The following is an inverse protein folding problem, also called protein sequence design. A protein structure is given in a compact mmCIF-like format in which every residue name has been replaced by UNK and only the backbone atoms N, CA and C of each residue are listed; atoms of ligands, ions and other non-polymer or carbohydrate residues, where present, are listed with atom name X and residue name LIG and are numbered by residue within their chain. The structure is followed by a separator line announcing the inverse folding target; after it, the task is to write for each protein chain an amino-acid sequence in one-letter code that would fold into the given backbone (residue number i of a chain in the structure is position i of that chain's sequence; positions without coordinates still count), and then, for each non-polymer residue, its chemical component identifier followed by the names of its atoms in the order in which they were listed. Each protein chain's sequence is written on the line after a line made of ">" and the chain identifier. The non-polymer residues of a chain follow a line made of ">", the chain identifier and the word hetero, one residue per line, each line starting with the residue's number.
data_IF_306252375957
#
_entry.id   IF_306252375957
#
_cell.length_a   1.000
_cell.length_b   1.000
_cell.length_c   1.000
_cell.angle_alpha   90.00
_cell.angle_beta   90.00
_cell.angle_gamma   90.00
#
_symmetry.space_group_name_H-M   'P 1'
#
loop_
_entity.id
_entity.type
_entity.pdbx_description
1 polymer ?
#
# COMPACT_ATOMS: atom_id res chain seq x y z
N UNK A 1 5.02 10.94 -12.56
CA UNK A 1 3.78 10.98 -11.83
C UNK A 1 3.25 9.39 -12.35
N UNK A 2 3.08 9.03 -13.49
CA UNK A 2 2.26 7.39 -13.36
C UNK A 2 3.10 6.41 -12.77
N UNK A 3 4.06 6.68 -12.12
CA UNK A 3 4.39 5.85 -11.16
C UNK A 3 4.27 5.80 -9.57
N UNK A 4 4.45 7.48 -9.55
CA UNK A 4 3.85 7.75 -7.68
C UNK A 4 2.71 7.21 -7.59
N UNK A 5 1.72 7.38 -8.48
CA UNK A 5 0.44 6.78 -8.09
C UNK A 5 0.59 5.32 -7.13
N UNK A 6 0.85 4.49 -7.92
CA UNK A 6 0.81 3.15 -7.79
C UNK A 6 1.89 2.90 -6.79
N UNK A 7 3.05 3.26 -6.50
CA UNK A 7 3.62 3.31 -5.27
C UNK A 7 3.09 4.19 -4.11
N UNK A 8 1.81 5.27 -4.03
CA UNK A 8 1.15 5.51 -3.08
C UNK A 8 -0.43 4.75 -2.78
N UNK A 9 0.22 3.51 -3.31
CA UNK A 9 -0.63 2.56 -2.63
C UNK A 9 -0.12 1.33 -1.71
N UNK A 10 1.41 1.17 -1.62
CA UNK A 10 1.68 0.54 -0.86
C UNK A 10 1.71 -0.04 0.69
N UNK A 11 1.27 1.16 0.98
CA UNK A 11 0.53 1.65 2.40
C UNK A 11 -0.99 0.60 2.58
N UNK A 12 -1.82 1.44 1.84
CA UNK A 12 -3.08 0.33 1.72
C UNK A 12 -3.11 -0.88 1.25
N UNK A 13 -2.19 -1.41 0.53
CA UNK A 13 -2.30 -2.89 0.06
C UNK A 13 -1.42 -3.46 1.58
N UNK A 14 -0.81 -3.12 2.28
CA UNK A 14 -0.26 -3.80 3.48
C UNK A 14 -1.15 -3.41 4.85
N UNK A 15 -2.00 -2.90 4.55
CA UNK A 15 -3.18 -2.47 5.81
C UNK A 15 -4.15 -3.59 5.54
N UNK A 16 -3.96 -4.44 4.02
CA UNK A 16 -5.42 -5.25 4.07
C UNK A 16 -4.68 -6.53 4.97
N UNK A 17 -3.50 -7.10 5.21
CA UNK A 17 -2.74 -8.27 6.32
C UNK A 17 -2.04 -7.63 7.59
N UNK A 18 -2.26 -6.33 7.86
CA UNK A 18 -1.82 -6.18 9.23
C UNK A 18 -3.43 -6.52 10.19
N UNK A 19 -4.41 -6.52 10.07
CA UNK A 19 -5.86 -6.76 10.68
C UNK A 19 -5.03 -8.35 11.61
N UNK A 20 -4.94 -9.46 11.14
CA UNK A 20 -4.10 -10.52 11.28
C UNK A 20 -3.06 -10.19 12.15
N UNK A 21 -2.41 -9.47 12.37
CA UNK A 21 -1.41 -9.36 13.12
C UNK A 21 -1.59 -8.95 14.64
N UNK A 22 -2.40 -7.91 14.75
CA UNK A 22 -2.68 -7.30 16.18
C UNK A 22 -3.38 -8.19 16.65
N UNK A 23 -4.40 -8.93 16.21
CA UNK A 23 -5.42 -9.88 16.97
C UNK A 23 -4.96 -10.79 17.79
N UNK A 24 -6.09 -11.06 19.21
CA UNK A 24 -5.91 -12.49 19.84
C UNK A 24 -6.75 -13.53 18.58
N UNK A 25 -5.91 -14.63 18.29
CA UNK A 25 -6.78 -15.60 17.72
C UNK A 25 -7.58 -16.04 18.76
N UNK A 26 -8.66 -16.50 17.93
CA UNK A 26 -10.01 -16.99 18.97
C UNK A 26 -9.51 -18.32 19.42
N UNK A 27 -8.50 -19.17 19.02
CA UNK A 27 -7.88 -20.40 19.51
C UNK A 27 -7.21 -20.16 20.45
N UNK A 28 -7.81 -20.36 22.43
CA UNK A 28 -6.91 -20.55 23.18
C UNK A 28 -5.18 -21.68 23.30
N UNK A 29 -3.82 -20.86 22.35
CA UNK A 29 -3.18 -21.77 22.80
C UNK A 29 -1.96 -21.05 21.55
N UNK A 30 -2.32 -21.01 20.55
CA UNK A 30 -1.07 -19.92 19.53
C UNK A 30 -0.39 -18.43 20.42
N UNK A 31 -0.13 -18.87 21.16
CA UNK A 31 1.34 -17.98 22.02
C UNK A 31 1.96 -17.72 20.38
N UNK A 32 2.07 -15.83 19.42
CA UNK A 32 2.67 -16.08 18.40
C UNK A 32 3.74 -15.46 18.65
N UNK A 33 5.16 -15.77 19.16
CA UNK A 33 6.68 -15.48 19.03
C UNK A 33 7.25 -15.30 17.63
N UNK A 34 5.88 -15.77 16.39
CA UNK A 34 6.86 -15.44 15.29
C UNK A 34 6.11 -14.67 14.25
N UNK A 35 5.67 -13.82 14.16
CA UNK A 35 4.40 -12.92 13.82
C UNK A 35 5.31 -11.60 13.72
N UNK A 36 6.26 -11.11 14.45
CA UNK A 36 7.35 -9.87 13.75
C UNK A 36 7.90 -10.33 12.91
N UNK A 37 8.84 -11.63 12.86
CA UNK A 37 9.96 -11.35 11.28
C UNK A 37 8.38 -11.98 9.54
N UNK A 38 7.64 -12.48 10.27
CA UNK A 38 6.65 -13.00 9.43
C UNK A 38 5.83 -12.17 8.54
N UNK A 39 5.69 -11.31 8.78
CA UNK A 39 5.41 -9.74 8.40
C UNK A 39 6.05 -8.88 6.97
N UNK A 40 7.53 -8.84 7.73
CA UNK A 40 8.40 -7.98 6.82
C UNK A 40 8.38 -9.29 5.63
N UNK A 41 8.94 -10.32 5.31
CA UNK A 41 9.44 -10.99 4.81
C UNK A 41 8.00 -11.45 3.96
N UNK A 42 6.75 -11.76 3.98
CA UNK A 42 5.92 -11.43 3.33
C UNK A 42 5.46 -10.11 2.61
N UNK A 43 5.75 -8.91 3.42
CA UNK A 43 5.27 -7.59 2.41
C UNK A 43 6.45 -7.34 1.65
N UNK A 44 7.90 -8.22 1.79
CA UNK A 44 8.79 -8.16 0.71
C UNK A 44 8.33 -8.63 -0.49
N UNK A 45 8.25 -9.89 -0.71
CA UNK A 45 7.44 -10.87 -1.79
C UNK A 45 6.62 -9.85 -2.33
N UNK A 46 5.33 -9.76 -1.73
CA UNK A 46 4.11 -8.98 -2.56
C UNK A 46 4.43 -7.90 -2.90
N UNK A 47 5.40 -6.82 -1.98
CA UNK A 47 5.87 -5.70 -2.68
C UNK A 47 6.65 -6.11 -3.82
N UNK A 48 7.41 -6.74 -4.05
CA UNK A 48 8.81 -7.04 -5.18
C UNK A 48 7.90 -7.39 -6.37
N UNK A 49 6.33 -8.70 -6.08
CA UNK A 49 5.65 -8.94 -7.50
C UNK A 49 5.07 -7.86 -7.83
N UNK A 50 4.43 -6.60 -6.77
CA UNK A 50 3.50 -5.65 -7.03
C UNK A 50 4.34 -4.94 -8.15
N UNK A 51 5.54 -4.30 -7.19
CA UNK A 51 6.58 -3.47 -8.29
C UNK A 51 6.86 -4.17 -9.40
N UNK A 52 6.86 -5.29 -9.58
CA UNK A 52 7.06 -5.68 -11.20
C UNK A 52 6.50 -5.59 -11.92
N UNK A 53 4.75 -6.06 -11.85
CA UNK A 53 3.81 -6.36 -12.44
C UNK A 53 3.62 -4.35 -12.61
N UNK A 54 3.73 -3.79 -11.34
CA UNK A 54 3.54 -2.30 -12.16
C UNK A 54 4.54 -1.61 -12.53
N UNK A 55 5.86 -2.22 -12.73
CA UNK A 55 6.67 -1.66 -14.00
C UNK A 55 5.91 -2.20 -15.45
N UNK A 56 5.71 -3.38 -15.67
CA UNK A 56 5.24 -3.81 -16.38
C UNK A 56 3.95 -3.08 -17.09
N UNK A 57 2.77 -2.79 -16.09
CA UNK A 57 1.91 -2.21 -16.37
C UNK A 57 2.36 -0.62 -17.17
N UNK A 58 3.11 0.22 -16.46
CA UNK A 58 3.79 1.33 -16.84
C UNK A 58 4.38 1.60 -18.22
N UNK A 59 5.03 0.01 -18.78
CA UNK A 59 6.11 0.57 -19.81
C UNK A 59 4.47 0.22 -20.92
N UNK A 60 3.64 -0.61 -20.41
CA UNK A 60 2.42 -0.88 -21.58
C UNK A 60 1.46 0.39 -21.85
N UNK A 61 1.28 0.96 -20.87
CA UNK A 61 0.45 2.07 -20.80
C UNK A 61 1.43 3.30 -21.67
N UNK A 62 3.04 2.97 -21.30
CA UNK A 62 3.64 4.23 -22.22
C UNK A 62 3.79 4.04 -23.19
N UNK A 63 3.56 2.40 -24.29
CA UNK A 63 3.60 2.43 -25.25
C UNK A 63 2.22 2.70 -26.00
N UNK A 64 1.53 2.90 -25.69
CA UNK A 64 -0.36 3.06 -26.02
C UNK A 64 -0.39 4.69 -26.51
N UNK A 65 0.37 5.52 -26.02
CA UNK A 65 0.41 6.81 -26.63
C UNK A 65 1.54 7.37 -27.20
N UNK A 66 2.85 6.58 -26.97
CA UNK A 66 3.90 7.38 -26.96
C UNK A 66 4.42 6.28 -28.86
N UNK A 67 4.16 5.51 -28.60
CA UNK A 67 5.02 4.25 -30.03
C UNK A 67 5.76 3.92 -30.07
N UNK A 68 6.81 5.07 -29.38
CA UNK A 68 8.68 4.40 -29.48
C UNK A 68 8.59 3.73 -27.91
N UNK A 69 9.16 2.39 -28.36
CA UNK A 69 9.57 1.42 -27.66
C UNK A 69 10.87 1.75 -26.90
N UNK A 70 11.86 2.00 -26.22
CA UNK A 70 13.01 2.14 -25.62
C UNK A 70 12.79 1.36 -24.46
N UNK A 71 13.45 0.12 -24.59
CA UNK A 71 14.32 -1.05 -23.59
C UNK A 71 14.83 -0.40 -22.42
N UNK A 72 15.64 0.32 -23.04
CA UNK A 72 16.31 1.44 -21.93
C UNK A 72 15.32 1.64 -20.64
N UNK A 73 14.84 2.12 -21.45
CA UNK A 73 13.45 3.55 -20.29
C UNK A 73 12.59 2.27 -19.38
N UNK A 74 12.27 1.12 -20.13
CA UNK A 74 11.65 -0.12 -19.81
C UNK A 74 12.30 -0.87 -18.39
N UNK A 75 13.71 -0.79 -18.88
CA UNK A 75 14.33 -1.79 -17.39
C UNK A 75 14.68 -0.72 -16.51
N UNK A 76 15.07 0.27 -17.26
CA UNK A 76 15.22 1.42 -15.80
C UNK A 76 13.35 1.59 -15.10
N UNK A 77 12.88 1.57 -15.70
CA UNK A 77 11.85 1.50 -14.90
C UNK A 77 11.46 0.48 -13.84
N UNK A 78 11.71 -0.48 -14.86
CA UNK A 78 11.36 -2.09 -13.42
C UNK A 78 12.47 -2.18 -12.26
N UNK A 79 13.91 -2.09 -12.76
CA UNK A 79 14.74 -2.03 -11.96
C UNK A 79 14.41 -0.61 -10.80
N UNK A 80 14.25 0.47 -10.96
CA UNK A 80 13.67 1.51 -9.87
C UNK A 80 12.58 0.82 -9.22
N UNK A 81 11.44 0.49 -9.82
CA UNK A 81 10.41 0.45 -9.00
C UNK A 81 10.80 -1.04 -8.18
N UNK A 82 10.66 -2.28 -9.07
CA UNK A 82 11.48 -3.25 -8.05
C UNK A 82 12.31 -2.79 -6.84
N UNK A 83 13.16 -2.11 -7.10
CA UNK A 83 14.18 -1.93 -5.75
C UNK A 83 13.66 -0.93 -4.99
N UNK A 84 12.93 -0.08 -5.54
CA UNK A 84 12.35 0.70 -4.50
C UNK A 84 10.87 -0.12 -3.31
N UNK A 85 9.93 -0.78 -4.19
CA UNK A 85 8.93 -1.88 -3.66
C UNK A 85 10.02 -2.46 -2.52
N UNK A 86 11.18 -3.65 -2.67
CA UNK A 86 11.76 -3.80 -2.07
C UNK A 86 12.22 -3.42 -0.73
N UNK A 87 13.26 -2.43 -0.83
CA UNK A 87 13.80 -1.37 0.03
C UNK A 87 12.63 -0.96 0.82
N UNK A 88 11.11 -0.36 0.55
CA UNK A 88 10.59 0.07 0.72
C UNK A 88 9.89 -0.57 1.88
N UNK A 89 9.56 -1.66 1.64
CA UNK A 89 8.90 -2.67 2.07
C UNK A 89 9.90 -3.43 3.32
N UNK A 90 11.10 -3.28 3.50
CA UNK A 90 12.04 -3.58 4.51
C UNK A 90 12.14 -2.28 5.44
N UNK A 91 12.18 -1.50 4.98
CA UNK A 91 12.46 -0.10 5.76
C UNK A 91 11.00 -0.17 6.60
N UNK A 92 9.91 0.05 6.01
CA UNK A 92 8.48 -0.17 6.62
C UNK A 92 8.11 -1.17 7.28
N UNK A 93 8.76 -2.69 6.99
CA UNK A 93 8.45 -4.01 8.25
C UNK A 93 9.12 -3.53 9.16
N UNK A 94 10.42 -2.93 9.44
CA UNK A 94 11.22 -3.04 10.31
C UNK A 94 10.80 -1.98 11.51
N UNK A 95 10.14 -0.62 10.78
CA UNK A 95 9.36 0.44 11.11
C UNK A 95 8.49 -0.25 12.18
N UNK A 96 7.10 -1.11 11.31
CA UNK A 96 6.41 -1.49 12.09
C UNK A 96 6.04 -2.82 13.17
N UNK A 97 7.28 -3.18 12.78
CA UNK A 97 7.90 -4.19 14.20
C UNK A 97 7.99 -3.38 15.68
N UNK A 98 8.60 -2.16 14.88
CA UNK A 98 9.49 -1.24 16.49
C UNK A 98 7.63 -0.91 17.06
N UNK A 99 6.89 0.34 15.84
CA UNK A 99 5.71 0.13 16.55
C UNK A 99 4.77 -0.52 17.02
N UNK A 100 4.71 -1.99 16.69
CA UNK A 100 4.02 -2.84 17.80
C UNK A 100 4.85 -3.45 18.81
N UNK A 101 5.78 -3.56 18.94
CA UNK A 101 6.37 -3.68 20.45
C UNK A 101 6.29 -2.93 21.05
N UNK A 102 6.50 -1.00 20.42
CA UNK A 102 6.50 0.02 21.70
C UNK A 102 4.66 -0.14 22.19
N UNK A 103 3.70 -0.14 21.20
CA UNK A 103 2.37 -0.30 21.52
C UNK A 103 2.07 -1.55 22.55
N UNK A 104 2.45 -2.21 21.99
CA UNK A 104 1.97 -3.27 23.31
C UNK A 104 3.12 -3.25 24.54
N UNK A 105 4.31 -2.67 25.04
CA UNK A 105 4.97 -2.26 26.10
C UNK A 105 4.41 -0.89 26.48
N UNK A 106 3.44 -0.05 26.12
CA UNK A 106 2.91 0.47 26.31
C UNK A 106 1.12 0.13 26.46
N UNK A 107 0.18 -0.90 26.51
CA UNK A 107 -0.99 -0.92 26.94
C UNK A 107 -2.00 -0.61 25.85
N UNK A 108 -1.42 -0.40 25.08
CA UNK A 108 -2.35 0.03 23.82
C UNK A 108 -2.67 -0.45 22.98
N UNK A 109 -3.42 -0.65 21.89
CA UNK A 109 -3.68 -1.35 20.68
C UNK A 109 -2.79 -1.38 19.50
N UNK A 110 -1.83 -2.65 19.29
CA UNK A 110 -1.18 -1.91 18.29
C UNK A 110 -2.04 -1.01 17.07
N UNK A 111 -3.00 -1.96 16.57
CA UNK A 111 -3.88 -1.02 15.39
C UNK A 111 -4.62 0.06 15.14
N UNK A 112 -4.65 1.00 16.48
CA UNK A 112 -4.48 2.10 16.58
C UNK A 112 -3.49 3.26 16.09
N UNK A 113 -2.07 2.55 16.26
CA UNK A 113 -1.01 3.38 16.17
C UNK A 113 -0.68 3.07 15.19
N UNK A 114 -0.18 1.91 14.78
CA UNK A 114 0.29 0.77 13.55
C UNK A 114 -0.08 1.28 12.03
N UNK A 115 -1.51 0.96 12.03
CA UNK A 115 -2.40 1.07 11.27
C UNK A 115 -2.14 2.64 10.44
N UNK A 116 -2.17 3.96 10.98
CA UNK A 116 -2.42 5.39 10.48
C UNK A 116 -0.71 5.52 10.02
N UNK A 117 0.17 5.10 10.97
CA UNK A 117 1.99 5.21 11.28
C UNK A 117 2.12 4.23 9.35
N UNK A 118 1.41 3.19 9.02
CA UNK A 118 1.74 2.45 8.18
C UNK A 118 1.56 3.50 6.74
N UNK A 119 0.31 3.70 7.17
CA UNK A 119 -0.31 4.41 5.82
C UNK A 119 0.65 5.69 5.19
N UNK A 120 0.70 6.59 6.13
CA UNK A 120 1.65 7.58 6.03
C UNK A 120 2.87 7.58 5.68
N UNK A 121 3.58 6.88 6.39
CA UNK A 121 4.87 6.28 6.28
C UNK A 121 5.33 5.59 5.12
N UNK A 122 4.25 4.85 4.74
CA UNK A 122 4.68 4.02 3.67
C UNK A 122 4.63 4.55 2.31
N UNK A 123 3.81 5.30 2.18
CA UNK A 123 3.57 6.49 0.49
C UNK A 123 4.63 7.17 1.19
N UNK A 124 5.38 8.21 1.72
CA UNK A 124 5.74 8.96 2.13
C UNK A 124 7.81 8.17 1.48
N UNK A 125 8.05 7.20 2.72
CA UNK A 125 9.37 6.21 2.54
C UNK A 125 9.15 5.55 0.83
N UNK A 126 8.29 5.21 0.00
CA UNK A 126 8.21 4.75 -0.97
C UNK A 126 8.30 5.53 -2.11
N UNK A 127 7.80 6.97 -1.82
CA UNK A 127 7.79 8.14 -3.45
C UNK A 127 9.23 8.64 -3.06
N UNK A 128 9.67 9.04 -1.65
CA UNK A 128 11.32 9.31 -1.65
C UNK A 128 12.16 8.11 -1.91
N UNK A 129 11.71 6.80 -1.69
CA UNK A 129 12.95 6.03 -2.51
C UNK A 129 12.63 5.78 -4.04
N UNK A 130 11.38 5.89 -4.35
CA UNK A 130 11.42 5.91 -6.35
C UNK A 130 12.04 7.12 -6.44
N UNK A 131 11.60 8.22 -6.04
CA UNK A 131 12.60 9.25 -6.69
C UNK A 131 14.32 9.11 -6.39
N UNK A 132 14.51 8.95 -5.47
CA UNK A 132 15.99 9.12 -5.14
C UNK A 132 16.60 7.70 -6.02
N UNK A 133 16.09 6.53 -6.29
CA UNK A 133 16.56 5.61 -6.85
C UNK A 133 16.57 5.61 -8.14
N UNK A 134 15.24 6.18 -8.67
CA UNK A 134 15.28 6.84 -10.01
C UNK A 134 16.32 7.62 -10.37
N UNK A 135 16.42 8.76 -9.82
CA UNK A 135 17.36 9.88 -10.37
C UNK A 135 18.35 9.15 -10.44
N UNK A 136 19.22 8.10 -9.25
CA UNK A 136 20.47 7.72 -9.48
C UNK A 136 20.43 6.78 -10.74
N UNK A 137 20.11 5.75 -11.11
CA UNK A 137 19.78 5.21 -11.91
C UNK A 137 19.63 5.51 -13.21
N UNK A 138 18.44 6.89 -12.99
CA UNK A 138 18.76 7.85 -14.51
C UNK A 138 20.45 7.81 -14.85
N UNK A 139 20.65 8.79 -13.66
CA UNK A 139 21.98 9.54 -13.79
C UNK A 139 23.31 8.63 -14.53
N UNK A 140 22.85 7.22 -13.91
CA UNK A 140 23.72 6.36 -14.51
C UNK A 140 23.70 5.65 -15.91
N UNK A 141 22.36 5.61 -16.48
CA UNK A 141 22.14 5.00 -17.56
C UNK A 141 22.86 5.85 -18.75
N UNK A 142 22.82 7.20 -18.66
CA UNK A 142 23.92 7.69 -19.75
C UNK A 142 25.54 7.53 -20.02
N UNK A 143 26.14 6.90 -18.57
CA UNK A 143 27.80 6.08 -18.05
C UNK A 143 27.40 4.81 -18.64
N UNK A 144 26.91 4.25 -17.77
CA UNK A 144 27.03 2.53 -18.13
C UNK A 144 25.68 2.00 -18.01
N UNK A 145 24.99 1.54 -19.22
CA UNK A 145 23.38 0.66 -19.58
C UNK A 145 23.30 -0.48 -18.78
N UNK A 146 24.36 -1.05 -18.82
CA UNK A 146 24.59 -2.28 -17.84
C UNK A 146 24.00 -2.30 -16.64
N UNK A 147 24.28 -1.50 -15.76
CA UNK A 147 23.92 -1.11 -14.22
C UNK A 147 22.59 -1.18 -14.19
N UNK A 148 21.38 -1.08 -14.91
CA UNK A 148 20.05 -0.97 -14.47
C UNK A 148 19.25 -2.82 -15.01
N UNK A 149 20.35 -3.26 -15.92
CA UNK A 149 19.76 -4.53 -15.51
C UNK A 149 20.29 -5.15 -14.44
N UNK A 150 21.78 -4.71 -14.34
CA UNK A 150 22.01 -6.04 -13.28
C UNK A 150 21.39 -5.60 -11.82
N UNK A 151 20.90 -4.57 -11.86
CA UNK A 151 20.35 -4.34 -10.39
C UNK A 151 18.79 -4.68 -10.13
N UNK A 152 18.23 -4.76 -11.54
CA UNK A 152 16.57 -5.30 -11.65
C UNK A 152 17.10 -6.89 -11.72
N UNK A 153 18.03 -7.52 -12.23
CA UNK A 153 18.33 -8.77 -12.71
C UNK A 153 18.77 -9.31 -10.39
N UNK A 154 19.42 -8.82 -9.83
CA UNK A 154 19.30 -8.77 -8.47
C UNK A 154 18.19 -8.38 -7.76
N UNK A 155 17.90 -7.66 -8.01
CA UNK A 155 16.54 -7.46 -7.07
C UNK A 155 15.33 -8.67 -7.24
N UNK A 156 15.17 -9.62 -8.93
CA UNK A 156 14.61 -10.64 -8.95
C UNK A 156 15.12 -11.82 -8.51
N UNK A 157 16.49 -11.67 -8.53
CA UNK A 157 17.04 -13.25 -8.08
C UNK A 157 17.09 -13.31 -6.10
N UNK A 158 16.26 -12.13 -5.68
CA UNK A 158 15.88 -11.82 -4.09
C UNK A 158 14.65 -12.55 -3.97
N UNK A 159 13.76 -12.19 -5.24
CA UNK A 159 12.26 -13.22 -5.18
C UNK A 159 12.35 -14.42 -4.12
N UNK A 160 13.36 -15.83 -5.47
CA UNK A 160 12.54 -16.70 -4.77
C UNK A 160 13.34 -17.20 -3.66
N UNK A 161 14.29 -16.27 -3.16
CA UNK A 161 14.85 -16.55 -1.57
C UNK A 161 13.80 -16.34 -0.21
N UNK A 162 13.46 -15.08 -0.88
CA UNK A 162 12.01 -14.75 0.09
C UNK A 162 10.88 -15.03 -0.19
N UNK A 163 10.20 -15.99 -1.08
CA UNK A 163 9.31 -17.09 -1.05
C UNK A 163 9.21 -18.31 -0.48
N UNK A 164 11.08 -18.89 -0.29
CA UNK A 164 11.19 -19.61 0.50
C UNK A 164 11.35 -19.72 1.81
N UNK A 165 11.49 -18.52 2.04
CA UNK A 165 11.76 -18.12 3.86
C UNK A 165 9.67 -17.46 4.02
N UNK A 166 9.35 -17.43 3.02
CA UNK A 166 8.03 -16.95 3.17
C UNK A 166 7.13 -18.33 3.90
N UNK A 167 7.27 -19.12 2.88
CA UNK A 167 6.76 -20.71 2.75
C UNK A 167 6.98 -21.98 3.87
N UNK A 168 8.35 -21.10 4.57
CA UNK A 168 9.03 -21.97 5.78
C UNK A 168 8.26 -21.54 7.19
N UNK A 169 7.23 -20.46 7.31
CA UNK A 169 6.73 -20.27 8.06
C UNK A 169 5.05 -20.35 7.86
N UNK A 170 4.44 -21.03 8.36
CA UNK A 170 2.75 -21.39 8.64
C UNK A 170 1.89 -20.55 8.59
N UNK A 171 1.80 -19.06 9.70
CA UNK A 171 1.15 -18.13 9.50
C UNK A 171 1.26 -17.34 8.04
N UNK A 172 2.86 -17.62 7.52
CA UNK A 172 2.74 -16.57 6.34
C UNK A 172 2.52 -17.42 5.00
N UNK A 173 2.37 -18.78 5.15
CA UNK A 173 2.24 -19.67 4.00
C UNK A 173 0.67 -19.34 3.43
N UNK A 174 0.02 -19.16 4.38
CA UNK A 174 -1.49 -19.09 4.08
C UNK A 174 -1.62 -18.12 2.97
N UNK A 175 -1.04 -17.07 3.69
CA UNK A 175 -1.11 -15.26 2.78
C UNK A 175 -0.73 -15.35 2.09
N UNK A 176 0.31 -16.11 1.75
CA UNK A 176 1.22 -16.16 0.54
C UNK A 176 0.46 -17.29 -0.64
N UNK A 177 -0.50 -17.41 -0.05
CA UNK A 177 -1.52 -18.28 -1.61
C UNK A 177 -2.70 -17.25 -1.73
N UNK A 178 -3.78 -17.21 -0.78
CA UNK A 178 -4.90 -16.52 -0.50
C UNK A 178 -4.97 -15.51 -0.70
N UNK A 179 -3.60 -14.61 -0.39
CA UNK A 179 -4.06 -13.16 -0.87
C UNK A 179 -3.85 -12.11 -1.83
N UNK A 180 -3.38 -12.94 -3.08
CA UNK A 180 -3.23 -12.40 -4.42
C UNK A 180 -4.52 -12.13 -5.04
N UNK A 181 -5.81 -12.59 -5.09
CA UNK A 181 -6.73 -11.66 -5.74
C UNK A 181 -6.88 -10.50 -4.67
N UNK A 182 -7.48 -10.08 -4.10
CA UNK A 182 -7.34 -8.77 -3.66
C UNK A 182 -6.33 -7.98 -3.84
N UNK A 183 -5.17 -8.11 -3.97
CA UNK A 183 -3.90 -7.73 -4.49
C UNK A 183 -3.80 -6.90 -5.88
N UNK A 184 -4.08 -7.94 -6.66
CA UNK A 184 -4.60 -7.78 -8.15
C UNK A 184 -5.63 -7.51 -8.81
N UNK A 185 -7.02 -7.29 -7.78
CA UNK A 185 -7.44 -6.70 -8.16
C UNK A 185 -7.80 -5.25 -7.63
N UNK A 186 -7.52 -4.54 -6.90
CA UNK A 186 -6.46 -3.19 -6.24
C UNK A 186 -5.79 -3.03 -7.59
N UNK A 187 -4.48 -3.60 -7.54
CA UNK A 187 -3.79 -3.05 -8.77
C UNK A 187 -4.55 -2.95 -10.59
N UNK A 188 -5.71 -3.94 -10.67
CA UNK A 188 -5.89 -3.68 -11.48
C UNK A 188 -7.10 -2.56 -11.29
N UNK A 189 -7.91 -1.71 -10.49
CA UNK A 189 -8.51 -0.91 -10.59
C UNK A 189 -7.63 0.34 -10.41
N UNK A 190 -6.47 0.56 -9.57
CA UNK A 190 -5.50 1.51 -10.02
C UNK A 190 -4.99 1.42 -11.01
N UNK A 191 -4.83 0.82 -11.78
CA UNK A 191 -4.21 0.61 -13.63
C UNK A 191 -4.98 1.77 -13.98
N UNK A 192 -6.57 1.13 -13.97
CA UNK A 192 -7.32 2.03 -14.81
C UNK A 192 -7.51 3.70 -14.56
N UNK A 193 -7.61 3.77 -12.97
CA UNK A 193 -7.59 4.92 -12.40
C UNK A 193 -6.18 5.71 -13.00
N UNK A 194 -5.06 5.55 -12.54
CA UNK A 194 -4.03 6.04 -13.44
C UNK A 194 -3.90 6.47 -14.47
N UNK A 195 -4.59 5.57 -15.74
CA UNK A 195 -4.57 5.84 -17.24
C UNK A 195 -5.95 7.14 -17.38
N UNK A 196 -6.74 7.12 -16.76
CA UNK A 196 -7.89 8.46 -16.91
C UNK A 196 -7.15 9.90 -16.08
N UNK A 197 -6.42 9.68 -14.81
CA UNK A 197 -5.54 10.64 -14.73
C UNK A 197 -4.66 10.88 -15.52
N UNK A 198 -3.90 10.07 -16.39
CA UNK A 198 -2.60 10.32 -17.58
C UNK A 198 -3.44 11.73 -18.28
N UNK A 199 -4.85 10.96 -19.11
CA UNK A 199 -5.26 11.46 -19.90
C UNK A 199 -5.70 12.90 -19.71
N UNK A 200 -6.18 12.93 -18.38
CA UNK A 200 -6.82 14.22 -17.38
C UNK A 200 -5.66 15.36 -17.28
N UNK A 201 -4.60 15.10 -17.58
CA UNK A 201 -3.54 15.57 -17.04
C UNK A 201 -2.77 16.43 -18.02
N UNK A 202 -2.09 15.66 -19.55
CA UNK A 202 -2.39 15.85 -20.48
C UNK A 202 -3.11 16.63 -21.41
N UNK A 203 -4.19 17.10 -20.90
CA UNK A 203 -4.70 17.98 -20.98
C UNK A 203 -4.68 19.39 -20.71
N UNK A 204 -3.97 20.60 -21.78
CA UNK A 204 -4.13 21.53 -20.80
C UNK A 204 -4.84 22.26 -19.99
N UNK A 205 -5.78 22.32 -20.39
CA UNK A 205 -6.91 23.38 -19.47
C UNK A 205 -7.21 22.25 -18.16
N UNK A 206 -6.58 21.00 -17.92
CA UNK A 206 -6.66 20.10 -16.96
C UNK A 206 -5.14 20.41 -15.82
N UNK A 207 -4.20 20.30 -16.62
CA UNK A 207 -3.02 20.23 -15.60
C UNK A 207 -2.89 20.50 -14.28
N UNK A 208 -3.63 21.57 -13.61
CA UNK A 208 -3.39 21.53 -12.49
C UNK A 208 -4.20 20.31 -11.54
N UNK A 209 -5.29 19.18 -11.99
CA UNK A 209 -5.35 18.10 -11.56
C UNK A 209 -4.32 17.14 -10.68
N UNK A 210 -2.85 17.47 -11.45
CA UNK A 210 -2.12 16.78 -10.82
C UNK A 210 -1.77 16.66 -9.37
N UNK A 211 -1.79 18.17 -9.06
CA UNK A 211 -1.53 18.64 -7.86
C UNK A 211 -2.24 18.49 -6.32
N UNK A 212 -3.55 17.82 -6.99
CA UNK A 212 -4.71 17.39 -6.29
C UNK A 212 -4.45 15.38 -6.13
N UNK A 213 -4.07 15.05 -6.74
CA UNK A 213 -3.87 13.66 -6.91
C UNK A 213 -2.94 13.37 -5.55
N UNK A 214 -1.89 13.75 -4.74
CA UNK A 214 -1.47 13.47 -3.79
C UNK A 214 -2.24 13.76 -2.41
N UNK A 215 -3.02 14.12 -2.78
CA UNK A 215 -4.19 14.98 -1.68
C UNK A 215 -5.44 13.60 -1.38
N UNK A 216 -5.89 13.02 -2.62
CA UNK A 216 -6.67 12.02 -2.80
C UNK A 216 -6.41 10.63 -2.35
N UNK A 217 -5.22 10.83 -2.81
CA UNK A 217 -4.66 9.44 -2.50
C UNK A 217 -4.28 9.06 -1.05
N UNK A 218 -3.45 10.27 -0.95
CA UNK A 218 -2.47 10.23 0.50
C UNK A 218 -3.45 10.73 1.45
N UNK A 219 -4.09 11.76 1.51
CA UNK A 219 -5.37 12.13 3.15
C UNK A 219 -6.51 11.71 2.50
N UNK A 220 -7.22 11.02 1.54
CA UNK A 220 -8.32 10.50 1.22
C UNK A 220 -8.15 8.91 1.36
N UNK A 221 -7.29 8.16 0.64
CA UNK A 221 -7.25 6.98 -0.01
C UNK A 221 -6.72 6.28 1.63
N UNK A 222 -5.64 6.64 2.37
CA UNK A 222 -5.20 6.23 3.45
C UNK A 222 -6.30 6.37 4.45
N UNK A 223 -6.96 7.26 4.85
CA UNK A 223 -8.12 7.62 5.93
C UNK A 223 -8.95 6.12 5.59
N UNK A 224 -9.48 5.58 4.58
CA UNK A 224 -10.29 4.97 4.06
C UNK A 224 -9.65 3.74 4.35
N UNK A 225 -8.21 3.35 3.81
CA UNK A 225 -7.51 2.17 3.94
C UNK A 225 -7.24 1.83 5.45
N UNK A 226 -7.19 2.82 6.61
CA UNK A 226 -7.48 2.77 8.16
C UNK A 226 -9.00 2.26 8.46
N UNK A 227 -9.82 2.91 7.99
CA UNK A 227 -11.18 3.01 8.57
C UNK A 227 -11.23 1.25 8.07
N UNK A 228 -10.65 0.48 6.46
CA UNK A 228 -11.32 -0.82 5.62
C UNK A 228 -10.53 -1.83 6.82
N UNK A 229 -9.43 -1.15 7.12
CA UNK A 229 -8.57 -2.07 8.03
C UNK A 229 -9.41 -2.61 9.54
N UNK A 230 -9.79 -1.00 10.69
CA UNK A 230 -10.73 -1.42 11.69
C UNK A 230 -11.46 -2.15 11.30
N UNK A 231 -12.55 -2.05 9.88
CA UNK A 231 -13.97 -3.09 10.23
C UNK A 231 -13.53 -4.34 10.28
N UNK A 232 -12.19 -4.77 9.40
CA UNK A 232 -11.86 -5.89 9.07
C UNK A 232 -11.05 -6.90 10.02
N UNK A 233 -10.29 -5.85 10.92
CA UNK A 233 -10.41 -6.26 12.73
C UNK A 233 -11.36 -6.77 13.55
N UNK A 234 -12.40 -5.67 13.40
CA UNK A 234 -13.34 -5.53 14.16
C UNK A 234 -14.37 -6.94 14.23
N UNK A 235 -14.54 -7.30 12.50
CA UNK A 235 -15.65 -8.75 11.91
C UNK A 235 -14.57 -9.38 12.61
N UNK A 236 -13.30 -9.89 11.93
CA UNK A 236 -12.14 -10.93 12.73
C UNK A 236 -12.37 -11.25 14.41
N UNK A 237 -12.78 -9.73 14.94
CA UNK A 237 -12.71 -10.61 16.27
C UNK A 237 -14.32 -10.82 16.66
N UNK A 238 -15.32 -10.68 16.16
CA UNK A 238 -16.34 -11.01 16.16
C UNK A 238 -16.97 -12.24 16.10
N UNK A 239 -16.52 -12.97 15.41
CA UNK A 239 -16.68 -14.41 14.88
C UNK A 239 -15.88 -15.23 13.86
N UNK A 240 -15.97 -16.61 13.99
CA UNK A 240 -15.28 -16.94 12.44
C UNK A 240 -16.59 -16.53 11.32
N UNK A 241 -15.26 -17.39 10.21
CA UNK A 241 -15.97 -16.97 8.98
C UNK A 241 -17.10 -17.84 8.17
N UNK A 242 -18.45 -17.31 9.00
CA UNK A 242 -19.93 -17.52 8.42
C UNK A 242 -20.55 -17.80 9.18
N UNK A 243 -19.95 -17.70 10.74
CA UNK A 243 -20.74 -17.30 11.81
C UNK A 243 -21.22 -15.83 11.66
N UNK A 244 -22.54 -15.95 11.39
CA UNK A 244 -23.58 -14.27 11.51
C UNK A 244 -23.69 -14.09 12.99
N UNK A 245 -23.02 -13.42 14.08
CA UNK A 245 -23.87 -13.19 15.29
C UNK A 245 -25.11 -12.28 14.60
N UNK A 246 -26.45 -13.18 15.57
CA UNK A 246 -27.41 -12.81 15.63
C UNK A 246 -28.30 -11.38 15.18
N UNK A 247 -27.26 -10.29 15.39
CA UNK A 247 -27.18 -9.14 15.52
C UNK A 247 -26.88 -8.30 14.81
N UNK A 248 -25.81 -8.77 13.46
CA UNK A 248 -25.42 -8.16 12.58
C UNK A 248 -25.93 -7.63 11.31
N UNK A 249 -26.34 -6.58 11.18
CA UNK A 249 -27.53 -6.04 10.25
C UNK A 249 -27.08 -6.42 8.71
N UNK A 250 -28.02 -7.54 8.33
CA UNK A 250 -28.33 -8.14 7.36
C UNK A 250 -27.84 -7.47 5.83
N UNK A 251 -28.19 -5.91 5.74
CA UNK A 251 -27.88 -5.22 4.61
C UNK A 251 -26.95 -4.06 4.68
N UNK A 252 -26.74 -3.90 3.19
CA UNK A 252 -25.70 -2.91 3.09
C UNK A 252 -26.05 -1.50 3.58
N UNK A 253 -25.68 -1.47 4.88
CA UNK A 253 -26.33 0.08 5.72
C UNK A 253 -25.93 1.04 4.66
N UNK A 254 -27.35 2.11 4.30
CA UNK A 254 -27.63 3.18 3.69
C UNK A 254 -26.28 4.14 4.35
N UNK A 255 -26.26 4.91 3.48
CA UNK A 255 -25.05 6.05 3.85
C UNK A 255 -25.49 6.78 4.99
N UNK A 256 -26.24 7.09 5.09
CA UNK A 256 -27.15 7.85 5.94
C UNK A 256 -27.12 6.59 7.81
N UNK A 257 -27.34 5.81 7.75
CA UNK A 257 -27.22 4.57 8.87
C UNK A 257 -25.32 4.40 9.15
N UNK A 258 -24.76 4.71 8.02
CA UNK A 258 -23.15 4.19 7.97
C UNK A 258 -22.41 6.00 8.74
N UNK A 259 -23.16 6.59 8.47
CA UNK A 259 -22.48 8.30 8.80
C UNK A 259 -23.26 8.81 10.20
N UNK A 260 -24.65 7.90 10.55
CA UNK A 260 -25.63 8.55 11.78
C UNK A 260 -25.61 7.94 12.69
N UNK A 261 -25.47 6.54 12.96
CA UNK A 261 -25.46 5.40 13.90
C UNK A 261 -24.95 5.71 14.96
N UNK A 262 -24.90 4.93 16.08
CA UNK A 262 -23.84 5.69 17.43
C UNK A 262 -23.21 4.34 17.32
N UNK A 263 -22.74 3.19 16.25
CA UNK A 263 -21.81 2.43 16.59
C UNK A 263 -20.75 3.06 16.32
N UNK A 264 -19.30 2.20 17.01
CA UNK A 264 -18.02 2.76 17.14
C UNK A 264 -17.59 2.95 15.50
N UNK A 265 -18.08 2.17 14.73
CA UNK A 265 -17.88 2.35 13.03
C UNK A 265 -18.02 3.77 12.62
N UNK A 266 -19.37 3.85 12.79
CA UNK A 266 -19.87 5.59 12.34
C UNK A 266 -19.52 6.67 12.95
N UNK A 267 -18.61 6.26 14.30
CA UNK A 267 -17.91 7.28 14.95
C UNK A 267 -16.71 7.78 14.14
N UNK A 268 -16.07 6.36 13.97
CA UNK A 268 -14.38 6.36 13.45
C UNK A 268 -14.91 6.96 12.09
N UNK A 269 -16.13 6.69 11.13
CA UNK A 269 -16.53 7.23 9.68
C UNK A 269 -16.64 9.06 9.56
N UNK A 270 -17.15 9.43 11.08
CA UNK A 270 -17.60 10.78 10.94
C UNK A 270 -15.85 11.46 11.21
N UNK A 271 -15.05 10.70 12.28
CA UNK A 271 -14.10 11.24 12.16
C UNK A 271 -12.71 11.54 11.56
N UNK A 272 -12.99 10.70 10.49
CA UNK A 272 -12.03 10.51 9.22
C UNK A 272 -12.77 11.69 7.81
N UNK A 273 -13.82 11.68 8.17
CA UNK A 273 -14.76 12.60 7.36
C UNK A 273 -14.11 13.92 7.55
N UNK A 274 -14.26 14.19 8.82
CA UNK A 274 -14.11 15.87 9.63
C UNK A 274 -12.28 15.77 9.19
N UNK A 275 -11.73 14.82 9.25
CA UNK A 275 -9.76 14.60 9.42
C UNK A 275 -9.38 14.98 7.85
N UNK A 276 -10.35 15.11 6.85
CA UNK A 276 -10.07 15.37 5.38
C UNK A 276 -10.23 17.01 5.42
N UNK A 277 -11.13 17.45 5.99
CA UNK A 277 -11.27 18.94 5.53
C UNK A 277 -10.23 20.13 6.18
N UNK A 278 -9.39 19.75 7.14
CA UNK A 278 -7.89 20.28 7.82
C UNK A 278 -7.16 19.68 6.53
N UNK A 279 -7.03 18.58 5.96
CA UNK A 279 -6.11 18.09 5.17
C UNK A 279 -6.03 18.82 4.20
N UNK A 280 -7.61 18.94 3.68
CA UNK A 280 -7.63 19.83 2.02
C UNK A 280 -7.21 20.95 2.36
N UNK A 281 -7.84 21.75 3.11
CA UNK A 281 -7.46 23.24 3.44
C UNK A 281 -5.60 23.45 3.61
N UNK A 282 -4.85 22.78 4.50
CA UNK A 282 -3.28 22.91 4.42
C UNK A 282 -2.78 22.38 3.25
N UNK A 283 -3.47 21.73 2.07
CA UNK A 283 -2.49 21.64 1.11
C UNK A 283 -3.18 22.29 0.38
N UNK A 284 -4.10 22.98 0.22
CA UNK A 284 -4.86 23.97 -0.52
C UNK A 284 -3.99 25.39 -0.18
N UNK A 285 -4.37 25.70 0.84
CA UNK A 285 -3.25 26.86 1.39
C UNK A 285 -1.99 26.81 0.55
N UNK A 286 -1.14 25.68 0.64
CA UNK A 286 0.37 25.07 0.32
C UNK A 286 0.53 25.79 -0.87
N UNK A 287 -0.36 24.52 -2.21
CA UNK A 287 -0.85 25.42 -3.87
C UNK A 287 -0.98 26.62 -3.72
N UNK A 288 -1.59 27.14 -2.66
CA UNK A 288 -1.99 29.25 -3.48
C UNK A 288 -0.95 29.88 -3.17
N UNK A 289 -0.08 29.18 -2.00
CA UNK A 289 1.15 29.94 -1.53
C UNK A 289 2.50 29.48 -2.38
N UNK A 290 2.38 28.61 -3.08
CA UNK A 290 3.74 28.36 -4.28
C UNK A 290 3.15 29.11 -5.63
#
# INVERSE_FOLDING_TARGET
>A
NKIMEWFGLAGPLKLIHFPWAGTPSPIPGMRQPQLPWALPTLGAVQATVVGFLASIAAVVFGWIPDGHFSLAHAVLLCASSVATAFIASLVLGMIMIGVIIGSRKMGINPDNVATPIAASLGDLITLALLSGISWGLYKELESRAYVNPLVCAFFISLLPIWVIIAKRNSATREVLYSGWEPVIIAMAISSVGGLILDRTVSDPNFAGMAVFTPVINGVGGNLVAVQASRISTYLHMSGEPGDSPGTAPRRCPSPCSTFFSPDVNSRSARVLFLLVVPGHLVFLYTIHSM
#
